data_IF_973925640990
#
_entry.id   IF_973925640990
#
_cell.length_a   1.000
_cell.length_b   1.000
_cell.length_c   1.000
_cell.angle_alpha   90.00
_cell.angle_beta   90.00
_cell.angle_gamma   90.00
#
_symmetry.space_group_name_H-M   'P 1'
#
loop_
_entity.id
_entity.type
_entity.pdbx_description
1 polymer ?
#
# COMPACT_ATOMS: atom_id res chain seq x y z
N UNK A 1 -5.40 25.03 -13.07
CA UNK A 1 -6.29 23.84 -12.31
C UNK A 1 -5.20 23.62 -12.15
N UNK A 2 -4.25 23.55 -10.78
CA UNK A 2 -3.05 23.06 -10.13
C UNK A 2 -3.80 21.33 -9.67
N UNK A 3 -3.52 20.37 -10.59
CA UNK A 3 -3.79 18.88 -10.33
C UNK A 3 -2.94 18.57 -9.10
N UNK A 4 -3.08 18.09 -7.95
CA UNK A 4 -2.88 17.56 -7.11
C UNK A 4 -1.78 16.31 -7.70
N UNK A 5 -0.56 16.05 -7.49
CA UNK A 5 0.57 15.31 -7.61
C UNK A 5 0.02 13.72 -7.36
N UNK A 6 0.07 12.87 -8.48
CA UNK A 6 -0.75 11.62 -7.75
C UNK A 6 0.27 11.24 -6.49
N UNK A 7 -0.39 10.64 -6.16
CA UNK A 7 -0.04 9.72 -4.53
C UNK A 7 0.54 8.18 -3.92
N UNK A 8 1.30 8.07 -4.00
CA UNK A 8 1.44 6.56 -3.44
C UNK A 8 2.04 6.39 -2.16
N UNK A 9 1.83 5.48 -1.81
CA UNK A 9 1.96 5.12 -0.11
C UNK A 9 2.92 3.47 -0.04
N UNK A 10 4.08 3.86 0.59
CA UNK A 10 4.56 2.67 0.84
C UNK A 10 5.21 2.17 2.50
N UNK A 11 4.83 0.86 3.06
CA UNK A 11 4.12 1.33 4.53
C UNK A 11 4.57 0.21 4.75
N UNK A 12 5.73 0.18 6.16
CA UNK A 12 6.58 -0.70 6.45
C UNK A 12 5.17 -1.20 7.84
N UNK A 13 5.13 -3.04 7.46
CA UNK A 13 4.32 -3.53 8.47
C UNK A 13 4.89 -3.32 10.05
N UNK A 14 5.98 -3.77 10.72
CA UNK A 14 6.17 -3.18 11.37
C UNK A 14 7.72 -2.55 11.76
N UNK A 15 7.03 -1.40 11.73
CA UNK A 15 7.69 -0.30 12.18
C UNK A 15 7.55 0.07 13.88
N UNK A 16 9.03 0.52 14.09
CA UNK A 16 9.60 0.91 15.24
C UNK A 16 9.93 2.24 15.68
N UNK A 17 9.08 3.03 16.60
CA UNK A 17 9.32 4.52 16.90
C UNK A 17 9.94 4.22 17.95
N UNK A 18 10.46 5.24 18.81
CA UNK A 18 10.78 5.88 20.18
C UNK A 18 10.59 4.39 21.29
N UNK A 19 10.98 3.25 20.88
CA UNK A 19 11.26 2.23 21.39
C UNK A 19 9.65 1.36 21.16
N UNK A 20 8.60 2.02 20.98
CA UNK A 20 7.25 1.65 20.73
C UNK A 20 6.92 0.82 19.42
N UNK A 21 6.25 -0.23 18.95
CA UNK A 21 5.97 -1.00 17.95
C UNK A 21 4.85 -0.40 17.30
N UNK A 22 5.08 -0.06 15.99
CA UNK A 22 3.42 0.31 15.39
C UNK A 22 3.57 -0.72 14.07
N UNK A 23 1.76 -0.72 14.31
CA UNK A 23 1.35 -1.85 13.45
C UNK A 23 1.12 -1.29 11.61
N UNK A 24 1.74 -1.35 10.64
CA UNK A 24 1.73 -0.74 9.66
C UNK A 24 0.24 -1.13 9.01
N UNK A 25 -0.42 -2.41 9.37
CA UNK A 25 -1.10 -3.09 9.11
C UNK A 25 -2.97 -2.11 9.38
N UNK A 26 -2.48 -1.89 10.28
CA UNK A 26 -3.73 -1.44 11.30
C UNK A 26 -3.45 0.24 10.93
N UNK A 27 -2.38 1.10 10.58
CA UNK A 27 -2.65 2.41 9.72
C UNK A 27 -2.89 1.78 8.19
N UNK A 28 -2.55 1.29 7.52
CA UNK A 28 -3.26 1.06 6.30
C UNK A 28 -4.87 1.14 6.23
N UNK A 29 -5.64 0.18 7.68
CA UNK A 29 -6.97 0.09 7.62
C UNK A 29 -7.61 1.34 7.63
N UNK A 30 -6.34 2.83 8.69
CA UNK A 30 -6.92 3.74 8.97
C UNK A 30 -6.65 4.83 7.42
N UNK A 31 -5.88 4.83 6.82
CA UNK A 31 -5.52 5.41 5.33
C UNK A 31 -6.52 5.27 4.50
N UNK A 32 -6.93 3.62 4.02
CA UNK A 32 -8.28 3.77 3.31
C UNK A 32 -9.22 4.14 4.04
N UNK A 33 -9.87 4.29 4.81
CA UNK A 33 -10.90 4.49 5.14
C UNK A 33 -11.03 5.80 5.26
N UNK A 34 -9.67 6.39 5.54
CA UNK A 34 -10.27 8.06 5.49
C UNK A 34 -9.74 8.62 4.56
N UNK A 35 -8.84 8.16 3.54
CA UNK A 35 -8.69 8.42 2.09
C UNK A 35 -9.07 7.30 0.84
N UNK A 36 -10.09 6.99 0.71
CA UNK A 36 -10.67 6.00 -0.29
C UNK A 36 -10.15 6.42 -1.84
N UNK A 37 -9.46 7.32 -2.12
CA UNK A 37 -9.03 7.62 -3.33
C UNK A 37 -7.69 6.95 -3.49
N UNK A 38 -6.97 6.32 -2.01
CA UNK A 38 -5.63 6.07 -2.18
C UNK A 38 -5.96 4.67 -2.18
N UNK A 39 -7.34 4.14 -2.31
CA UNK A 39 -7.02 2.22 -2.67
C UNK A 39 -6.35 1.61 -3.77
N UNK A 40 -5.99 1.05 -3.66
CA UNK A 40 -4.73 0.65 -5.04
C UNK A 40 -3.16 1.26 -5.89
N UNK A 41 -3.52 2.57 -4.51
CA UNK A 41 -2.46 3.45 -4.12
C UNK A 41 -1.23 2.95 -2.48
N UNK A 42 -1.30 1.91 -1.61
CA UNK A 42 -1.08 1.87 -1.27
C UNK A 42 -0.01 0.44 -1.59
N UNK A 43 1.13 0.63 -1.02
CA UNK A 43 1.86 -1.25 -1.14
C UNK A 43 2.19 -1.41 0.55
N UNK A 44 2.46 -2.57 1.07
CA UNK A 44 3.07 -2.85 2.26
C UNK A 44 4.49 -3.38 2.12
N UNK A 45 5.40 -3.00 2.79
CA UNK A 45 6.50 -3.53 2.70
C UNK A 45 6.58 -4.39 3.81
N UNK A 46 7.15 -5.66 3.72
CA UNK A 46 7.52 -6.35 5.28
C UNK A 46 8.64 -7.94 5.00
N UNK A 47 9.40 -7.91 6.48
CA UNK A 47 10.43 -8.75 6.43
C UNK A 47 9.74 -10.18 5.60
N UNK A 48 8.95 -10.56 6.69
CA UNK A 48 8.12 -12.10 5.84
C UNK A 48 7.08 -11.88 5.93
N UNK A 49 6.17 -11.93 4.40
CA UNK A 49 4.97 -11.83 3.72
C UNK A 49 4.13 -13.00 4.45
N UNK A 50 5.05 -14.52 4.49
CA UNK A 50 4.41 -16.02 4.77
C UNK A 50 3.91 -15.80 6.24
N UNK A 51 4.21 -15.15 7.14
CA UNK A 51 3.85 -15.19 8.75
C UNK A 51 2.70 -15.22 8.96
N UNK A 52 1.96 -15.99 9.65
CA UNK A 52 0.64 -16.60 9.59
C UNK A 52 0.00 -15.96 9.51
N UNK A 53 -0.52 -14.75 10.61
CA UNK A 53 -0.57 -13.71 10.94
C UNK A 53 -0.92 -12.26 9.68
N UNK A 54 0.46 -12.46 9.34
CA UNK A 54 0.42 -11.03 8.05
C UNK A 54 -0.11 -11.56 6.98
N UNK A 55 0.00 -13.11 6.34
CA UNK A 55 -0.43 -13.62 5.08
C UNK A 55 -1.99 -13.38 5.17
N UNK A 56 -2.48 -14.48 6.01
CA UNK A 56 -4.20 -13.63 5.91
C UNK A 56 -5.03 -12.26 5.45
N UNK A 57 -4.13 -11.61 6.44
CA UNK A 57 -4.35 -10.39 6.49
C UNK A 57 -4.38 -9.34 4.62
N UNK A 58 -3.23 -10.12 4.26
CA UNK A 58 -2.98 -9.93 2.73
C UNK A 58 -3.66 -10.42 1.85
N UNK A 59 -3.92 -11.86 2.38
CA UNK A 59 -5.15 -12.29 0.85
C UNK A 59 -6.47 -11.36 1.15
N UNK A 60 -7.03 -10.98 2.44
CA UNK A 60 -8.25 -10.25 2.35
C UNK A 60 -7.95 -8.82 1.82
N UNK A 61 -6.96 -7.77 1.99
CA UNK A 61 -7.18 -6.29 1.91
C UNK A 61 -6.34 -6.66 0.10
N UNK A 62 -5.70 -7.57 -0.35
CA UNK A 62 -5.31 -7.19 -1.54
C UNK A 62 -4.85 -6.41 -2.13
N UNK A 63 -3.85 -5.56 -1.09
CA UNK A 63 -2.78 -4.66 -1.04
C UNK A 63 -1.64 -5.55 -2.07
N UNK A 64 -0.83 -4.61 -3.11
CA UNK A 64 0.65 -4.94 -3.08
C UNK A 64 1.90 -5.06 -1.88
N UNK A 65 2.38 -5.88 -1.74
CA UNK A 65 3.23 -6.52 -0.63
C UNK A 65 4.31 -6.65 -1.67
N UNK A 66 5.90 -5.58 -1.03
CA UNK A 66 6.70 -6.19 -0.93
C UNK A 66 7.70 -6.44 -0.02
N UNK A 67 8.27 -8.05 -0.43
CA UNK A 67 9.40 -8.74 0.63
C UNK A 67 10.63 -7.99 0.78
N UNK A 68 10.99 -7.93 1.79
CA UNK A 68 12.59 -7.40 2.11
C UNK A 68 13.38 -8.16 2.13
N UNK A 69 14.55 -7.65 2.01
CA UNK A 69 14.97 -7.03 0.74
C UNK A 69 13.93 -6.86 -0.33
N UNK A 70 14.22 -6.34 -1.35
CA UNK A 70 13.17 -6.04 -2.21
C UNK A 70 14.19 -4.71 -3.36
N UNK A 71 14.10 -5.46 -4.87
CA UNK A 71 14.80 -4.49 -5.89
C UNK A 71 13.99 -2.79 -6.02
N UNK A 72 14.73 -2.24 -6.38
CA UNK A 72 14.60 -0.81 -6.64
C UNK A 72 13.81 -0.78 -8.02
N UNK A 73 14.06 -1.77 -8.66
CA UNK A 73 13.26 -1.88 -10.12
C UNK A 73 11.88 -2.42 -9.66
N UNK A 74 11.53 -2.93 -8.90
CA UNK A 74 10.37 -3.84 -8.57
C UNK A 74 9.42 -2.26 -8.06
N UNK A 75 9.91 -1.71 -7.09
CA UNK A 75 9.44 -0.51 -6.59
C UNK A 75 8.99 0.23 -7.93
N UNK A 76 9.95 0.50 -8.53
CA UNK A 76 9.67 1.59 -9.81
C UNK A 76 8.81 1.26 -10.83
N UNK A 77 8.73 -0.47 -11.07
CA UNK A 77 7.32 -0.57 -11.92
C UNK A 77 6.48 -0.65 -11.41
N UNK A 78 6.12 -0.72 -10.03
CA UNK A 78 4.34 -0.51 -9.27
C UNK A 78 4.17 0.96 -9.38
N UNK A 79 5.33 1.39 -9.28
CA UNK A 79 4.93 3.12 -8.77
C UNK A 79 4.18 3.40 -10.38
N UNK A 80 5.11 3.23 -11.81
CA UNK A 80 4.78 3.47 -12.48
C UNK A 80 3.33 3.09 -13.06
N UNK A 81 3.10 1.75 -12.37
CA UNK A 81 1.59 1.14 -12.57
C UNK A 81 0.83 1.92 -11.63
N UNK A 82 0.55 2.21 -10.13
CA UNK A 82 -0.18 2.99 -9.59
C UNK A 82 -1.00 3.88 -9.91
N UNK A 83 0.15 4.94 -10.44
CA UNK A 83 0.15 6.59 -10.90
C UNK A 83 -0.12 6.63 -12.11
N UNK A 84 -0.45 5.32 -12.73
CA UNK A 84 -1.73 5.40 -13.98
C UNK A 84 -3.15 6.16 -13.74
N UNK A 85 -3.39 7.22 -14.48
CA UNK A 85 -4.69 7.24 -14.07
C UNK A 85 -5.64 6.10 -14.18
N UNK A 86 -6.46 6.20 -12.85
CA UNK A 86 -7.63 5.23 -13.08
C UNK A 86 -8.66 5.38 -13.98
N UNK A 87 -9.02 4.86 -14.63
CA UNK A 87 -10.01 5.17 -15.67
C UNK A 87 -11.15 4.98 -14.88
N UNK A 88 -11.55 6.06 -14.54
CA UNK A 88 -12.78 5.92 -13.68
C UNK A 88 -14.36 5.21 -14.75
N UNK A 89 -14.59 3.97 -14.15
CA UNK A 89 -15.99 3.40 -14.54
C UNK A 89 -17.14 4.91 -14.93
N UNK A 90 -16.69 5.08 -15.63
CA UNK A 90 -18.14 5.75 -15.82
C UNK A 90 -19.49 4.74 -15.99
N UNK A 91 -20.19 4.94 -14.66
CA UNK A 91 -21.24 4.47 -14.90
C UNK A 91 -22.42 4.56 -16.24
N UNK A 92 -22.22 3.94 -17.14
CA UNK A 92 -23.36 3.61 -17.60
C UNK A 92 -24.30 3.42 -16.64
N UNK A 93 -25.71 3.94 -16.85
CA UNK A 93 -26.76 3.99 -15.72
C UNK A 93 -27.40 4.66 -14.96
#
# INVERSE_FOLDING_TARGET
>A
MNARPPTVLVVDDDATRAGQRLSGLALYLVIVNRWPALDGRIAIMTADPDAADVRRWFQLNRCPVFRKPFRVDLLAGWLAAALRPTRRRVGEG
#
